data_IF_110595995589
#
_entry.id   IF_110595995589
#
_cell.length_a   1.000
_cell.length_b   1.000
_cell.length_c   1.000
_cell.angle_alpha   90.00
_cell.angle_beta   90.00
_cell.angle_gamma   90.00
#
_symmetry.space_group_name_H-M   'P 1'
#
loop_
_entity.id
_entity.type
_entity.pdbx_description
1 polymer ?
#
# COMPACT_ATOMS: atom_id res chain seq x y z
N UNK A 1 -82.59 -27.81 13.10
CA UNK A 1 -81.39 -27.82 12.10
C UNK A 1 -81.21 -29.35 11.92
N UNK A 2 -81.40 -29.08 10.31
CA UNK A 2 -81.59 -30.63 9.53
C UNK A 2 -79.92 -31.61 9.24
N UNK A 3 -80.25 -32.41 8.63
CA UNK A 3 -79.21 -33.05 8.53
C UNK A 3 -78.00 -32.46 7.05
N UNK A 4 -78.61 -31.83 6.15
CA UNK A 4 -78.11 -31.30 5.65
C UNK A 4 -77.48 -30.00 5.93
N UNK A 5 -77.95 -29.10 6.64
CA UNK A 5 -77.42 -28.09 7.18
C UNK A 5 -76.57 -28.45 8.26
N UNK A 6 -76.13 -29.45 8.91
CA UNK A 6 -75.11 -30.05 9.48
C UNK A 6 -73.59 -30.54 8.79
N UNK A 7 -74.25 -30.87 7.86
CA UNK A 7 -73.00 -31.09 6.96
C UNK A 7 -72.56 -30.32 6.36
N UNK A 8 -73.20 -29.47 5.77
CA UNK A 8 -73.09 -28.18 5.32
C UNK A 8 -71.71 -27.19 5.95
N UNK A 9 -72.30 -27.01 7.32
CA UNK A 9 -71.58 -26.29 8.68
C UNK A 9 -70.46 -26.43 8.70
N UNK A 10 -70.43 -28.12 8.79
CA UNK A 10 -68.33 -28.76 8.93
C UNK A 10 -67.87 -28.72 7.64
N UNK A 11 -68.35 -29.12 6.42
CA UNK A 11 -67.65 -28.94 5.34
C UNK A 11 -66.88 -27.14 5.25
N UNK A 12 -67.87 -26.19 5.65
CA UNK A 12 -67.17 -24.72 5.54
C UNK A 12 -65.97 -24.73 6.66
N UNK A 13 -66.35 -25.63 7.69
CA UNK A 13 -65.38 -25.18 8.85
C UNK A 13 -64.55 -26.08 9.26
N UNK A 14 -64.58 -27.30 7.98
CA UNK A 14 -63.14 -27.68 7.24
C UNK A 14 -62.23 -26.87 6.44
N UNK A 15 -62.90 -26.15 5.28
CA UNK A 15 -62.21 -25.39 4.63
C UNK A 15 -62.09 -24.59 5.09
N UNK A 16 -62.09 -23.24 6.05
CA UNK A 16 -61.73 -22.50 6.79
C UNK A 16 -60.52 -22.72 7.59
N UNK A 17 -60.29 -24.22 8.17
CA UNK A 17 -59.46 -24.39 9.27
C UNK A 17 -57.99 -25.00 7.57
N UNK A 18 -58.27 -25.80 6.84
CA UNK A 18 -57.96 -25.68 5.51
C UNK A 18 -57.19 -24.07 5.27
N UNK A 19 -57.77 -23.44 4.64
CA UNK A 19 -57.37 -22.10 4.44
C UNK A 19 -56.36 -21.81 5.20
N UNK A 20 -56.76 -21.69 6.91
CA UNK A 20 -55.53 -21.04 7.68
C UNK A 20 -54.30 -22.11 7.98
N UNK A 21 -54.36 -23.18 7.51
CA UNK A 21 -53.23 -24.05 7.43
C UNK A 21 -52.56 -23.43 6.12
N UNK A 22 -53.00 -22.75 4.88
CA UNK A 22 -51.88 -22.37 3.95
C UNK A 22 -51.64 -21.14 3.92
N UNK A 23 -52.74 -20.65 4.65
CA UNK A 23 -51.83 -19.18 5.28
C UNK A 23 -51.07 -19.40 6.39
N UNK A 24 -50.54 -20.14 7.19
CA UNK A 24 -49.59 -20.29 7.97
C UNK A 24 -48.52 -20.79 7.35
N UNK A 25 -48.58 -21.41 6.51
CA UNK A 25 -47.09 -21.93 5.70
C UNK A 25 -47.04 -21.02 4.56
N UNK A 26 -47.46 -20.53 4.25
CA UNK A 26 -47.25 -19.08 3.01
C UNK A 26 -47.07 -19.96 1.90
N UNK A 27 -46.67 -19.41 0.94
CA UNK A 27 -46.46 -19.95 -0.97
C UNK A 27 -45.27 -20.17 -0.80
N UNK A 28 -44.94 -21.54 -0.90
CA UNK A 28 -43.68 -22.22 -1.17
C UNK A 28 -42.96 -21.44 -2.33
N UNK A 29 -43.73 -21.24 -3.43
CA UNK A 29 -43.09 -20.65 -4.52
C UNK A 29 -42.17 -18.94 -4.31
N UNK A 30 -42.77 -18.58 -3.17
CA UNK A 30 -42.33 -17.22 -2.89
C UNK A 30 -40.66 -17.30 -2.10
N UNK A 31 -40.43 -18.69 -1.66
CA UNK A 31 -38.89 -19.06 -0.67
C UNK A 31 -38.44 -18.82 -2.23
N UNK A 32 -36.83 -18.53 -1.20
CA UNK A 32 -35.71 -17.89 -1.98
C UNK A 32 -34.28 -18.71 -2.32
N UNK A 33 -34.84 -19.91 -1.26
CA UNK A 33 -34.05 -21.09 -1.51
C UNK A 33 -34.17 -21.74 -2.92
N UNK A 34 -33.25 -22.38 -2.66
CA UNK A 34 -33.17 -23.71 -4.13
C UNK A 34 -33.99 -24.66 -4.14
N UNK A 35 -34.72 -24.96 -2.77
CA UNK A 35 -35.50 -26.43 -2.42
C UNK A 35 -36.79 -25.27 -2.15
N UNK A 36 -37.89 -26.31 -2.82
CA UNK A 36 -38.75 -25.38 -2.10
C UNK A 36 -40.18 -26.28 -2.67
N UNK A 37 -40.26 -27.93 -2.78
CA UNK A 37 -41.07 -29.04 -2.68
C UNK A 37 -41.70 -29.17 -1.03
N UNK A 38 -41.20 -28.27 0.10
CA UNK A 38 -41.96 -28.64 1.11
C UNK A 38 -40.85 -27.40 2.04
N UNK A 39 -41.18 -27.02 3.41
CA UNK A 39 -40.51 -26.00 4.42
C UNK A 39 -39.48 -26.95 5.15
N UNK A 40 -39.55 -28.14 5.16
CA UNK A 40 -38.24 -28.98 5.98
C UNK A 40 -37.26 -28.71 5.14
N UNK A 41 -36.88 -29.36 3.62
CA UNK A 41 -36.05 -28.89 2.82
C UNK A 41 -35.45 -27.97 2.84
N UNK A 42 -36.70 -26.16 2.53
CA UNK A 42 -35.94 -24.91 2.43
C UNK A 42 -35.19 -24.73 3.67
N UNK A 43 -35.38 -25.21 4.90
CA UNK A 43 -35.17 -25.06 5.89
C UNK A 43 -33.43 -25.66 6.32
N UNK A 44 -33.26 -27.06 5.63
CA UNK A 44 -32.35 -27.87 5.89
C UNK A 44 -31.29 -27.07 5.04
N UNK A 45 -31.87 -26.60 3.53
CA UNK A 45 -30.66 -25.89 2.98
C UNK A 45 -30.19 -24.72 3.68
N UNK A 46 -31.02 -23.67 3.99
CA UNK A 46 -30.24 -22.45 4.64
C UNK A 46 -29.65 -22.86 5.86
N UNK A 47 -30.48 -24.03 6.77
CA UNK A 47 -28.84 -24.50 8.20
C UNK A 47 -27.53 -25.31 7.87
N UNK A 48 -28.28 -26.23 6.48
CA UNK A 48 -26.39 -26.02 5.97
C UNK A 48 -25.80 -24.72 5.43
N UNK A 49 -25.82 -23.95 4.44
CA UNK A 49 -25.66 -23.09 4.20
C UNK A 49 -25.12 -22.12 5.60
N UNK A 50 -25.32 -22.46 6.87
CA UNK A 50 -24.30 -21.33 8.10
C UNK A 50 -22.92 -22.24 8.05
N UNK A 51 -22.30 -23.32 7.38
CA UNK A 51 -21.18 -24.02 7.08
C UNK A 51 -20.29 -23.48 6.52
N UNK A 52 -20.68 -22.60 5.38
CA UNK A 52 -20.31 -21.91 4.73
C UNK A 52 -18.64 -20.85 5.10
N UNK A 53 -19.00 -20.46 6.38
CA UNK A 53 -17.84 -19.82 6.90
C UNK A 53 -17.29 -20.98 8.36
N UNK A 54 -15.69 -20.84 7.70
CA UNK A 54 -14.50 -21.64 8.66
C UNK A 54 -13.88 -20.89 8.43
N UNK A 55 -13.24 -20.23 10.03
CA UNK A 55 -12.33 -18.96 10.30
C UNK A 55 -10.85 -20.51 10.99
N UNK A 56 -10.76 -21.49 10.70
CA UNK A 56 -9.68 -22.29 11.07
C UNK A 56 -9.06 -22.98 10.00
N UNK A 57 -9.95 -23.54 8.99
CA UNK A 57 -8.60 -23.97 7.58
C UNK A 57 -9.15 -23.09 6.23
N UNK A 58 -7.74 -22.98 5.54
CA UNK A 58 -8.36 -22.46 3.88
C UNK A 58 -8.96 -23.21 3.04
N UNK A 59 -9.99 -23.24 2.38
CA UNK A 59 -10.55 -24.01 1.18
C UNK A 59 -11.28 -22.99 0.19
N UNK A 60 -11.19 -24.13 -0.74
CA UNK A 60 -12.00 -23.47 -2.04
C UNK A 60 -13.51 -23.27 -1.96
N UNK A 61 -14.23 -24.22 -0.97
CA UNK A 61 -15.40 -24.14 -0.92
C UNK A 61 -16.42 -23.38 0.60
N UNK A 62 -14.96 -22.57 1.08
CA UNK A 62 -15.27 -21.64 2.46
C UNK A 62 -14.71 -20.82 2.57
N UNK A 63 -15.61 -19.22 2.96
CA UNK A 63 -15.28 -17.88 3.55
C UNK A 63 -14.35 -17.67 5.08
N UNK A 64 -13.82 -16.74 5.20
CA UNK A 64 -13.51 -16.45 6.71
C UNK A 64 -14.26 -15.36 6.99
N UNK A 65 -14.69 -15.37 7.90
CA UNK A 65 -15.28 -14.36 9.27
C UNK A 65 -15.16 -12.81 8.63
N UNK A 66 -15.64 -11.96 8.87
CA UNK A 66 -15.07 -10.72 8.27
C UNK A 66 -13.81 -9.96 9.70
N UNK A 67 -14.23 -10.75 10.74
CA UNK A 67 -13.38 -10.62 11.51
C UNK A 67 -11.98 -11.53 11.35
N UNK A 68 -11.72 -12.27 11.15
CA UNK A 68 -10.74 -13.43 10.20
C UNK A 68 -10.25 -12.89 8.87
N UNK A 69 -10.95 -12.10 8.03
CA UNK A 69 -10.31 -10.91 6.57
C UNK A 69 -9.86 -10.20 7.84
N UNK A 70 -10.15 -9.74 8.16
CA UNK A 70 -9.41 -8.12 9.35
C UNK A 70 -8.01 -8.69 9.48
N UNK A 71 -8.21 -9.94 10.42
CA UNK A 71 -6.79 -10.21 10.83
C UNK A 71 -5.90 -10.88 10.07
N UNK A 72 -6.38 -11.66 8.68
CA UNK A 72 -5.18 -12.17 8.13
C UNK A 72 -4.60 -10.75 7.29
N UNK A 73 -5.55 -9.80 6.52
CA UNK A 73 -5.27 -8.49 6.14
C UNK A 73 -3.88 -8.16 6.48
N UNK A 74 -4.35 -7.72 8.01
CA UNK A 74 -3.31 -7.00 8.87
C UNK A 74 -2.34 -7.77 9.13
N UNK A 75 -2.30 -8.82 9.64
CA UNK A 75 -0.82 -9.51 9.41
C UNK A 75 0.12 -9.64 8.00
N UNK A 76 -0.95 -9.71 6.87
CA UNK A 76 -0.26 -10.18 5.99
C UNK A 76 0.52 -8.33 5.41
N UNK A 77 -0.18 -7.49 5.53
CA UNK A 77 0.36 -6.12 5.61
C UNK A 77 1.61 -5.82 6.72
N UNK A 78 1.42 -6.12 7.91
CA UNK A 78 2.34 -5.97 8.42
C UNK A 78 3.68 -7.11 8.44
N UNK A 79 3.86 -8.25 7.69
CA UNK A 79 4.49 -8.92 7.17
C UNK A 79 5.09 -8.42 6.05
N UNK A 80 4.77 -8.08 5.51
CA UNK A 80 4.71 -7.39 3.88
C UNK A 80 5.75 -6.26 4.17
N UNK A 81 5.14 -5.62 5.17
CA UNK A 81 6.43 -4.31 5.64
C UNK A 81 7.21 -4.69 6.08
N UNK A 82 7.05 -5.68 7.01
CA UNK A 82 8.40 -6.29 7.87
C UNK A 82 9.35 -6.72 6.69
N UNK A 83 8.89 -7.47 5.54
CA UNK A 83 9.97 -7.65 4.53
C UNK A 83 10.60 -6.71 3.98
N UNK A 84 9.95 -5.92 3.83
CA UNK A 84 9.99 -4.35 2.71
C UNK A 84 11.34 -4.03 3.74
N UNK A 85 11.22 -3.64 4.83
CA UNK A 85 12.16 -3.31 5.68
C UNK A 85 13.33 -4.17 6.23
N UNK A 86 13.23 -5.49 6.34
CA UNK A 86 14.57 -6.26 6.01
C UNK A 86 15.19 -6.12 7.51
N UNK A 87 14.35 -5.57 8.50
CA UNK A 87 15.33 -4.95 9.71
C UNK A 87 15.81 -3.89 9.85
N UNK A 88 15.60 -2.68 8.55
CA UNK A 88 15.59 -1.37 8.87
C UNK A 88 15.59 -0.45 9.94
N UNK A 89 15.97 0.24 10.64
CA UNK A 89 15.74 0.97 11.98
C UNK A 89 14.29 1.55 11.36
N UNK A 90 13.88 2.86 12.50
CA UNK A 90 12.58 3.65 12.99
C UNK A 90 13.16 4.85 11.62
N UNK A 91 14.43 5.11 11.28
CA UNK A 91 14.85 5.67 11.02
C UNK A 91 14.78 5.98 9.38
N UNK A 92 14.86 5.01 8.70
CA UNK A 92 14.77 4.53 7.23
C UNK A 92 13.31 3.47 7.15
N UNK A 93 11.86 3.49 7.61
CA UNK A 93 10.78 2.61 7.81
C UNK A 93 10.00 3.42 6.90
N UNK A 94 10.28 4.16 5.90
CA UNK A 94 9.72 4.83 5.04
C UNK A 94 10.41 4.77 3.19
N UNK A 95 9.68 4.88 2.21
CA UNK A 95 10.51 4.82 0.77
C UNK A 95 10.69 6.25 0.69
N UNK A 96 9.68 6.93 1.22
CA UNK A 96 10.19 8.73 1.08
C UNK A 96 11.36 9.30 2.12
N UNK A 97 11.49 8.74 3.44
CA UNK A 97 12.82 9.04 3.55
C UNK A 97 14.26 8.68 3.15
N UNK A 98 14.16 7.29 2.62
CA UNK A 98 14.93 6.97 2.07
C UNK A 98 15.75 8.03 0.51
N UNK A 99 14.49 7.99 0.17
CA UNK A 99 14.84 8.57 -0.92
C UNK A 99 15.22 10.42 -0.72
N UNK A 100 14.68 11.08 0.36
CA UNK A 100 15.52 12.53 1.30
C UNK A 100 16.59 11.90 1.55
N UNK A 101 17.10 10.66 1.95
CA UNK A 101 18.75 10.76 2.29
C UNK A 101 20.16 10.54 1.12
N UNK A 102 19.13 9.62 -0.22
CA UNK A 102 20.12 9.63 -0.95
C UNK A 102 19.94 10.86 -1.92
N UNK A 103 18.85 12.01 -1.82
CA UNK A 103 18.74 13.42 -2.40
C UNK A 103 20.06 13.98 -1.63
N UNK A 104 19.99 13.74 -0.23
CA UNK A 104 20.94 14.84 0.12
C UNK A 104 22.02 14.64 -0.15
N UNK A 105 22.64 13.34 -0.27
CA UNK A 105 23.95 12.58 -0.13
C UNK A 105 24.62 13.28 -1.65
N UNK A 106 23.33 12.86 -2.35
CA UNK A 106 23.68 13.30 -3.59
C UNK A 106 24.56 14.69 -4.04
N UNK A 107 23.87 15.57 -3.20
CA UNK A 107 23.92 17.12 -3.72
C UNK A 107 25.27 16.96 -2.57
N UNK A 108 25.48 16.28 -1.42
CA UNK A 108 26.76 16.80 -0.51
C UNK A 108 27.87 15.93 -1.44
N UNK A 109 28.13 14.89 -1.97
CA UNK A 109 28.78 14.11 -2.78
C UNK A 109 29.34 14.92 -4.29
N UNK A 110 28.09 15.75 -4.46
CA UNK A 110 28.38 16.58 -5.95
C UNK A 110 29.43 18.13 -5.29
N UNK A 111 28.45 18.68 -3.87
CA UNK A 111 29.44 19.81 -3.14
C UNK A 111 31.26 18.81 -3.27
N UNK A 112 31.29 17.76 -2.36
CA UNK A 112 32.72 17.85 -2.52
C UNK A 112 33.50 17.56 -3.57
N UNK A 113 32.91 16.89 -4.60
CA UNK A 113 33.39 16.52 -5.64
C UNK A 113 34.29 17.94 -6.66
N UNK A 114 33.33 18.82 -6.67
CA UNK A 114 33.34 20.07 -6.97
C UNK A 114 34.64 21.14 -6.42
N UNK A 115 34.61 20.60 -4.68
CA UNK A 115 35.50 21.22 -4.31
C UNK A 115 37.12 20.94 -4.16
N UNK A 116 37.00 19.48 -4.64
CA UNK A 116 38.28 18.56 -4.61
C UNK A 116 38.48 18.93 -6.19
N UNK A 117 37.84 19.12 -6.99
CA UNK A 117 37.91 19.80 -8.19
C UNK A 117 38.53 21.12 -8.15
N UNK A 118 38.05 21.84 -7.51
CA UNK A 118 39.16 23.63 -7.41
C UNK A 118 40.44 23.34 -6.49
N UNK A 119 40.86 21.92 -6.85
CA UNK A 119 41.94 22.02 -6.42
C UNK A 119 43.12 22.01 -6.77
N UNK A 120 44.57 22.34 -6.83
CA UNK A 120 45.46 22.32 -7.68
C UNK A 120 46.24 20.97 -7.43
N UNK A 121 45.99 20.34 -8.45
CA UNK A 121 47.12 18.84 -8.42
C UNK A 121 48.57 18.32 -8.83
N UNK A 122 49.09 18.08 -7.92
CA UNK A 122 50.49 18.11 -8.19
C UNK A 122 51.03 16.93 -8.25
N UNK A 123 49.95 15.52 -8.60
CA UNK A 123 50.10 14.48 -9.12
C UNK A 123 50.49 14.41 -10.94
N UNK A 124 49.84 15.51 -11.19
CA UNK A 124 49.38 15.05 -12.54
C UNK A 124 49.33 16.99 -13.04
N UNK A 125 49.97 17.40 -14.45
CA UNK A 125 49.48 18.44 -15.61
C UNK A 125 48.25 18.69 -15.33
N UNK A 126 47.78 20.13 -15.10
CA UNK A 126 46.20 20.76 -14.96
C UNK A 126 46.38 21.79 -16.48
N UNK A 127 44.96 21.83 -16.69
CA UNK A 127 44.93 22.80 -18.03
C UNK A 127 43.59 23.81 -17.34
N UNK A 128 44.22 24.82 -16.70
CA UNK A 128 43.81 25.96 -15.86
C UNK A 128 43.59 27.40 -16.75
N UNK A 129 42.08 27.90 -16.73
CA UNK A 129 41.94 29.39 -17.29
C UNK A 129 42.90 30.50 -16.69
N UNK A 130 43.15 31.54 -17.51
CA UNK A 130 44.06 32.39 -16.58
C UNK A 130 43.55 33.15 -15.51
N UNK A 131 42.13 33.00 -15.37
CA UNK A 131 41.79 33.55 -14.03
C UNK A 131 41.76 32.72 -12.46
N UNK A 132 41.83 31.32 -13.20
CA UNK A 132 42.10 30.21 -11.97
C UNK A 132 43.96 30.51 -12.10
N UNK A 133 44.67 30.56 -12.85
CA UNK A 133 45.93 30.67 -12.86
C UNK A 133 46.63 31.87 -11.81
N UNK A 134 45.83 32.46 -11.88
CA UNK A 134 45.75 33.90 -10.91
C UNK A 134 45.36 33.74 -9.38
N UNK A 135 44.63 33.52 -9.50
CA UNK A 135 43.80 32.60 -8.00
C UNK A 135 44.86 31.73 -7.20
N UNK A 136 45.13 30.59 -8.18
CA UNK A 136 46.20 29.72 -7.63
C UNK A 136 47.55 30.85 -7.08
N UNK A 137 48.30 31.26 -7.98
CA UNK A 137 49.41 32.31 -7.25
C UNK A 137 48.90 32.92 -6.19
N UNK A 138 47.87 33.25 -6.58
CA UNK A 138 47.69 34.71 -5.16
C UNK A 138 47.57 33.95 -3.59
N UNK A 139 46.65 32.77 -4.00
CA UNK A 139 46.89 31.64 -2.58
C UNK A 139 48.18 31.06 -2.52
N UNK A 140 49.33 30.22 -3.37
CA UNK A 140 50.48 30.56 -2.94
C UNK A 140 51.57 31.57 -2.26
N UNK A 141 50.96 32.73 -2.82
CA UNK A 141 51.67 33.74 -2.16
C UNK A 141 53.04 34.13 -3.36
N UNK A 142 52.87 33.71 -4.93
CA UNK A 142 53.35 33.85 -5.96
C UNK A 142 53.42 35.02 -6.45
N UNK A 143 52.48 35.97 -6.16
CA UNK A 143 52.17 36.77 -7.04
C UNK A 143 51.40 37.18 -8.71
N UNK A 144 51.67 37.87 -8.98
CA UNK A 144 51.04 38.04 -10.94
C UNK A 144 52.03 37.37 -11.64
N UNK A 145 50.91 36.47 -11.81
CA UNK A 145 52.42 35.19 -13.20
C UNK A 145 52.37 36.47 -14.21
N UNK A 146 51.74 37.31 -14.55
CA UNK A 146 51.97 37.86 -15.95
C UNK A 146 52.94 39.33 -15.84
N UNK A 147 53.49 39.68 -14.31
CA UNK A 147 54.29 40.49 -14.30
C UNK A 147 55.04 40.95 -15.44
N UNK A 148 55.11 42.31 -16.13
CA UNK A 148 56.01 42.28 -17.24
C UNK A 148 57.33 43.25 -16.30
N UNK A 149 58.33 42.26 -15.68
CA UNK A 149 59.59 42.79 -15.16
C UNK A 149 60.04 43.45 -15.81
N UNK A 150 60.65 43.34 -17.02
CA UNK A 150 61.41 44.32 -17.87
C UNK A 150 61.05 45.59 -17.70
N UNK A 151 59.01 45.86 -18.07
CA UNK A 151 58.40 46.94 -17.85
C UNK A 151 59.05 48.03 -16.68
N UNK A 152 58.72 46.54 -15.65
CA UNK A 152 58.91 47.29 -14.49
C UNK A 152 60.12 48.36 -13.91
N UNK A 153 61.49 47.31 -14.39
CA UNK A 153 62.56 47.83 -14.33
C UNK A 153 62.75 48.97 -15.16
N UNK A 154 62.57 49.17 -16.19
CA UNK A 154 62.91 50.01 -17.26
C UNK A 154 62.17 51.14 -16.76
N UNK A 155 60.74 51.24 -15.71
CA UNK A 155 60.41 52.12 -15.00
C UNK A 155 61.18 52.74 -14.07
N UNK A 156 61.42 51.89 -13.30
CA UNK A 156 62.24 51.91 -12.74
C UNK A 156 63.73 52.88 -12.62
N UNK A 157 64.53 53.04 -14.08
CA UNK A 157 65.67 53.75 -14.64
C UNK A 157 65.68 55.12 -15.12
N UNK A 158 64.33 55.40 -15.37
CA UNK A 158 64.05 57.09 -15.30
C UNK A 158 63.47 57.62 -13.81
#
# INVERSE_FOLDING_TARGET
MTLQERISALATAIGGKIKQLFQNQGNLSALVTTEKTNLVGAINEVANATTLIDDVTPSASKTYSSNKIQSVVSAAATATKNELLGGASSAFDTLQEIESRLGSDNNSIGSLLTAVGFRVRFDAPQTLTAAQITQVNANLGIGEPNTDFVATFNAALV
#
